data_IF_628633414360
#
_entry.id   IF_628633414360
#
_cell.length_a   1.000
_cell.length_b   1.000
_cell.length_c   1.000
_cell.angle_alpha   90.00
_cell.angle_beta   90.00
_cell.angle_gamma   90.00
#
_symmetry.space_group_name_H-M   'P 1'
#
loop_
_entity.id
_entity.type
_entity.pdbx_description
1 polymer ?
#
# COMPACT_ATOMS: atom_id res chain seq x y z
N UNK A 1 6.96 -9.66 13.74
CA UNK A 1 7.70 -9.24 14.99
C UNK A 1 6.91 -7.83 15.08
N UNK A 2 6.28 -8.12 16.60
CA UNK A 2 6.04 -6.66 16.87
C UNK A 2 7.22 -5.34 16.65
N UNK A 3 8.12 -5.34 16.72
CA UNK A 3 9.44 -4.95 16.47
C UNK A 3 9.13 -4.26 15.23
N UNK A 4 9.18 -5.10 13.97
CA UNK A 4 8.97 -4.33 12.80
C UNK A 4 7.77 -3.59 13.05
N UNK A 5 6.25 -4.10 13.53
CA UNK A 5 5.47 -2.85 13.53
C UNK A 5 5.89 -1.92 14.50
N UNK A 6 6.12 -1.86 15.20
CA UNK A 6 6.75 -0.47 16.60
C UNK A 6 7.55 0.32 15.54
N UNK A 7 8.67 -0.24 14.67
CA UNK A 7 9.06 0.58 13.66
C UNK A 7 8.09 0.99 12.24
N UNK A 8 7.62 0.51 12.13
CA UNK A 8 6.74 1.22 10.96
C UNK A 8 5.81 1.83 11.59
N UNK A 9 5.24 2.43 12.87
CA UNK A 9 4.32 2.79 13.63
C UNK A 9 4.84 3.96 13.89
N UNK A 10 6.13 4.32 13.95
CA UNK A 10 7.19 5.22 14.78
C UNK A 10 8.28 6.23 13.63
N UNK A 11 7.51 5.35 12.05
CA UNK A 11 8.00 6.28 10.55
C UNK A 11 7.16 7.18 10.00
N UNK A 12 7.54 8.41 9.73
CA UNK A 12 6.60 9.39 8.72
C UNK A 12 6.62 8.69 7.44
N UNK A 13 5.05 8.79 6.79
CA UNK A 13 4.89 8.18 6.21
C UNK A 13 4.30 8.95 5.07
N UNK A 14 4.82 9.28 4.08
CA UNK A 14 4.19 10.22 2.79
C UNK A 14 3.60 9.26 2.15
N UNK A 15 1.90 9.29 2.42
CA UNK A 15 0.74 8.45 2.08
C UNK A 15 -0.03 9.33 0.88
N UNK A 16 -0.05 8.61 -0.80
CA UNK A 16 -0.93 9.24 -1.79
C UNK A 16 -2.43 8.36 -2.05
N UNK A 17 -3.44 8.92 -1.89
CA UNK A 17 -4.51 8.62 -2.25
C UNK A 17 -4.93 7.57 -3.54
N UNK A 18 -5.18 6.72 -3.31
CA UNK A 18 -5.32 6.24 -5.01
C UNK A 18 -6.63 6.97 -5.04
N UNK A 19 -6.91 7.29 -6.81
CA UNK A 19 -7.85 7.73 -7.15
C UNK A 19 -9.09 6.60 -7.77
N UNK A 20 -8.36 5.64 -7.99
CA UNK A 20 -9.73 3.93 -8.61
C UNK A 20 -8.69 3.00 -8.39
N UNK A 21 -8.83 2.10 -8.99
CA UNK A 21 -9.04 0.91 -9.30
C UNK A 21 -7.21 1.01 -9.72
N UNK A 22 -6.52 1.58 -10.67
CA UNK A 22 -5.31 1.97 -10.99
C UNK A 22 -4.78 3.03 -10.79
N UNK A 23 -3.81 3.05 -10.02
CA UNK A 23 -2.89 4.46 -9.43
C UNK A 23 -1.62 4.48 -10.36
N UNK A 24 -1.45 5.48 -10.49
CA UNK A 24 0.45 5.52 -11.10
C UNK A 24 1.06 6.09 -10.21
N UNK A 25 2.09 5.02 -9.70
CA UNK A 25 2.80 5.41 -8.60
C UNK A 25 3.71 6.33 -8.96
N UNK A 26 4.46 7.44 -8.49
CA UNK A 26 5.19 8.60 -8.43
C UNK A 26 6.78 7.98 -8.75
N UNK A 27 7.56 8.19 -9.84
CA UNK A 27 8.84 7.32 -9.57
C UNK A 27 9.82 8.00 -8.65
N UNK A 28 9.49 8.78 -7.67
CA UNK A 28 10.29 8.86 -6.41
C UNK A 28 10.13 7.60 -5.40
N UNK A 29 8.57 6.90 -5.65
CA UNK A 29 8.23 6.04 -4.81
C UNK A 29 8.61 5.24 -5.34
N UNK A 30 9.05 4.92 -6.38
CA UNK A 30 9.35 3.74 -7.43
C UNK A 30 11.02 3.28 -6.99
N UNK A 31 11.39 4.55 -6.60
CA UNK A 31 12.94 3.92 -6.62
C UNK A 31 12.65 3.54 -4.93
N UNK A 32 11.92 3.50 -4.54
CA UNK A 32 12.00 2.32 -3.11
C UNK A 32 12.40 0.75 -3.49
N UNK A 33 12.89 0.09 -2.48
CA UNK A 33 12.45 -1.67 -2.81
C UNK A 33 11.33 -1.79 -2.40
N UNK A 34 10.21 -1.47 -1.20
CA UNK A 34 9.33 -1.64 -0.39
C UNK A 34 8.26 -0.42 -0.80
N UNK A 35 6.68 -0.98 -1.24
CA UNK A 35 5.76 -0.36 -1.18
C UNK A 35 4.92 -0.49 -0.33
N UNK A 36 4.00 -0.01 0.56
CA UNK A 36 3.35 -0.10 1.80
C UNK A 36 1.68 0.48 1.16
N UNK A 37 0.68 -0.31 1.60
CA UNK A 37 -0.58 0.21 1.09
C UNK A 37 -1.19 0.02 2.79
N UNK A 38 -2.10 1.28 2.23
CA UNK A 38 -3.02 1.97 3.41
C UNK A 38 -4.53 1.70 2.70
N UNK A 39 -5.28 0.85 3.80
CA UNK A 39 -6.53 0.89 3.60
C UNK A 39 -7.79 1.72 4.32
N UNK A 40 -8.69 1.93 4.42
CA UNK A 40 -9.81 2.32 5.30
C UNK A 40 -10.40 1.00 5.79
N UNK A 41 -10.94 1.29 7.03
CA UNK A 41 -11.69 0.04 7.68
C UNK A 41 -12.47 -0.67 6.84
N UNK A 42 -13.16 0.18 6.47
CA UNK A 42 -14.24 -0.63 5.24
C UNK A 42 -13.54 -1.98 4.36
N UNK A 43 -12.66 -1.49 3.70
CA UNK A 43 -11.77 -2.43 2.96
C UNK A 43 -11.10 -3.70 3.87
N UNK A 44 -10.84 -3.41 4.96
CA UNK A 44 -10.41 -4.30 5.82
C UNK A 44 -11.63 -5.22 6.14
N UNK A 45 -12.77 -4.53 6.71
CA UNK A 45 -14.05 -5.73 7.28
C UNK A 45 -14.19 -6.16 5.77
N UNK A 46 -13.94 -5.72 4.79
CA UNK A 46 -14.78 -6.62 3.49
C UNK A 46 -13.40 -8.19 3.06
N UNK A 47 -12.78 -8.15 3.71
CA UNK A 47 -11.30 -9.50 4.19
C UNK A 47 -10.78 -9.57 2.99
N UNK A 48 -10.55 -8.11 2.39
CA UNK A 48 -9.91 -7.67 0.72
C UNK A 48 -8.40 -8.75 0.62
N UNK A 49 -8.53 -9.49 -0.49
CA UNK A 49 -7.68 -10.22 -0.44
C UNK A 49 -6.06 -9.51 -1.43
N UNK A 50 -5.49 -9.12 -0.66
CA UNK A 50 -4.18 -8.53 -0.75
C UNK A 50 -3.21 -9.14 -2.15
N UNK A 51 -3.20 -10.09 -1.79
CA UNK A 51 -2.74 -10.95 -3.07
C UNK A 51 -2.95 -10.67 -4.54
N UNK A 52 -4.32 -10.43 -4.64
CA UNK A 52 -5.11 -9.38 -5.61
C UNK A 52 -4.25 -8.37 -6.36
N UNK A 53 -3.53 -7.61 -5.23
CA UNK A 53 -2.88 -6.85 -5.74
C UNK A 53 -1.88 -6.72 -6.98
N UNK A 54 -1.78 -5.89 -7.82
CA UNK A 54 -0.72 -6.20 -9.39
C UNK A 54 0.14 -4.55 -9.71
N UNK A 55 1.26 -4.64 -10.00
CA UNK A 55 1.69 -3.65 -10.46
C UNK A 55 1.91 -3.72 -11.73
N UNK A 56 1.82 -2.69 -13.10
CA UNK A 56 2.04 -3.16 -14.56
C UNK A 56 0.91 -4.28 -15.10
N UNK A 57 -0.16 -4.60 -14.29
CA UNK A 57 -0.74 -6.01 -14.68
C UNK A 57 -0.04 -7.32 -14.35
N UNK A 58 1.07 -7.30 -13.63
CA UNK A 58 2.06 -8.32 -12.91
C UNK A 58 1.80 -8.27 -11.25
N UNK A 59 1.29 -9.62 -11.24
CA UNK A 59 1.20 -9.71 -9.47
C UNK A 59 2.66 -9.67 -8.42
N UNK A 60 2.90 -8.36 -7.63
CA UNK A 60 3.85 -8.13 -6.69
C UNK A 60 3.56 -9.22 -5.66
N UNK A 61 5.00 -9.66 -5.10
CA UNK A 61 4.74 -10.19 -3.88
C UNK A 61 4.22 -9.25 -2.51
N UNK A 62 3.48 -9.93 -1.78
CA UNK A 62 3.02 -9.30 -0.80
C UNK A 62 4.13 -10.08 0.33
N UNK A 63 4.80 -9.10 0.87
CA UNK A 63 5.87 -9.91 1.90
C UNK A 63 4.93 -9.96 3.42
N UNK A 64 4.19 -8.83 3.82
CA UNK A 64 3.69 -9.02 5.27
C UNK A 64 2.06 -8.40 4.72
N UNK A 65 1.14 -8.69 5.45
CA UNK A 65 -0.45 -8.19 5.66
C UNK A 65 -0.73 -7.80 6.87
N UNK A 66 -0.08 -8.45 8.12
CA UNK A 66 -0.66 -8.39 9.43
C UNK A 66 -0.41 -6.61 9.85
N UNK A 67 -0.27 -6.20 8.92
CA UNK A 67 -0.22 -4.62 9.60
C UNK A 67 -1.87 -4.09 9.85
N UNK A 68 -1.72 -3.54 10.88
CA UNK A 68 -3.09 -2.71 11.03
C UNK A 68 -2.75 -1.45 12.04
N UNK A 69 -1.85 -1.14 10.95
CA UNK A 69 -1.38 0.56 12.01
C UNK A 69 -1.78 1.46 11.43
N UNK A 70 -2.82 2.42 12.64
CA UNK A 70 -3.30 3.86 11.57
C UNK A 70 -1.82 4.62 11.21
N UNK A 71 -2.42 4.68 10.28
CA UNK A 71 -1.79 5.58 9.00
C UNK A 71 -2.17 7.14 9.14
N UNK A 72 -0.96 7.73 8.84
CA UNK A 72 -0.84 9.40 9.16
C UNK A 72 -1.37 10.12 8.24
N UNK A 73 -2.12 11.15 8.61
CA UNK A 73 -2.96 12.41 7.72
C UNK A 73 -4.08 12.40 6.87
N UNK A 74 -4.51 11.11 6.97
CA UNK A 74 -5.95 10.93 5.78
C UNK A 74 -6.58 9.98 5.83
N UNK A 75 -7.89 10.13 6.50
CA UNK A 75 -9.20 9.48 6.87
C UNK A 75 -9.07 7.93 7.17
N UNK A 76 -8.21 7.88 8.50
CA UNK A 76 -8.17 6.49 9.36
C UNK A 76 -7.42 5.64 8.12
N UNK A 77 -6.72 5.51 7.78
CA UNK A 77 -6.23 4.35 6.69
C UNK A 77 -5.48 3.92 7.82
N UNK A 78 -5.65 2.44 7.56
CA UNK A 78 -4.54 1.36 7.70
C UNK A 78 -3.44 0.54 7.16
N UNK A 79 -2.33 0.89 7.63
CA UNK A 79 -1.26 0.08 6.98
C UNK A 79 -2.01 -1.03 6.97
N UNK A 80 -2.19 -1.86 5.63
CA UNK A 80 -2.93 -3.55 5.66
C UNK A 80 -1.83 -4.39 4.78
N UNK A 81 -0.41 -4.29 3.92
CA UNK A 81 0.35 -4.83 3.47
C UNK A 81 1.67 -3.81 3.15
N UNK A 82 2.35 -5.18 3.06
CA UNK A 82 3.87 -4.52 2.74
C UNK A 82 4.52 -5.38 1.12
N UNK A 83 4.32 -4.92 0.16
CA UNK A 83 5.07 -5.27 -0.83
C UNK A 83 6.41 -5.21 -1.49
N UNK A 84 7.29 -6.08 -1.87
CA UNK A 84 8.43 -6.00 -2.38
C UNK A 84 8.06 -5.60 -3.93
N UNK A 85 9.35 -4.71 -4.24
CA UNK A 85 9.51 -3.87 -5.25
C UNK A 85 10.65 -4.58 -6.06
N UNK A 86 11.35 -5.29 -5.41
CA UNK A 86 12.76 -5.64 -5.86
C UNK A 86 12.61 -6.34 -7.50
N UNK A 87 11.82 -6.99 -7.79
CA UNK A 87 11.43 -7.49 -9.01
C UNK A 87 10.17 -7.12 -9.88
N UNK A 88 10.16 -5.76 -9.12
CA UNK A 88 9.10 -4.66 -10.27
C UNK A 88 9.47 -4.77 -11.71
N UNK A 89 7.99 -5.37 -12.11
CA UNK A 89 7.89 -4.82 -13.89
C UNK A 89 8.37 -4.08 -14.16
N UNK A 90 8.71 -3.06 -15.42
CA UNK A 90 8.91 -1.74 -15.52
C UNK A 90 7.71 -1.08 -16.09
N UNK A 91 6.78 -0.96 -15.43
CA UNK A 91 5.63 -0.36 -15.10
C UNK A 91 5.07 0.28 -13.98
N UNK A 92 5.00 1.27 -13.67
CA UNK A 92 4.68 2.26 -12.20
C UNK A 92 2.77 2.32 -11.89
N UNK A 93 2.36 1.38 -12.61
CA UNK A 93 0.18 1.30 -12.92
C UNK A 93 0.25 0.44 -12.13
N UNK A 94 0.40 0.52 -10.37
CA UNK A 94 -0.31 -0.13 -9.06
C UNK A 94 -1.82 -0.04 -9.63
N UNK A 95 -2.76 -1.82 -9.45
CA UNK A 95 -3.96 -1.95 -9.58
C UNK A 95 -4.51 -2.98 -8.15
N UNK A 96 -5.24 -2.10 -7.69
CA UNK A 96 -5.99 -2.76 -6.70
C UNK A 96 -7.13 -3.05 -7.02
N UNK A 97 -7.94 -4.41 -7.78
CA UNK A 97 -9.19 -4.52 -7.87
C UNK A 97 -10.39 -4.55 -6.23
N UNK A 98 -11.29 -3.88 -7.26
CA UNK A 98 -12.33 -4.05 -6.15
C UNK A 98 -12.46 -3.10 -5.51
N UNK A 99 -11.44 -1.84 -5.58
CA UNK A 99 -11.85 -0.32 -5.51
C UNK A 99 -12.86 0.46 -6.03
N UNK A 100 -13.75 0.67 -5.01
CA UNK A 100 -14.84 1.01 -5.63
C UNK A 100 -15.26 2.49 -5.27
N UNK A 101 -14.34 3.22 -4.74
CA UNK A 101 -14.68 4.24 -3.94
C UNK A 101 -12.94 4.79 -4.06
N UNK A 102 -13.10 6.06 -4.61
CA UNK A 102 -11.62 6.81 -4.47
C UNK A 102 -11.56 7.08 -3.02
N UNK A 103 -9.88 6.76 -2.58
CA UNK A 103 -9.61 7.46 -1.38
C UNK A 103 -9.37 7.02 -0.02
N UNK A 104 -10.20 5.80 -0.53
CA UNK A 104 -10.13 4.36 0.59
C UNK A 104 -8.99 3.49 0.70
N UNK A 105 -8.11 3.61 -0.43
CA UNK A 105 -6.65 2.84 -0.41
C UNK A 105 -5.77 4.33 -0.69
N UNK A 106 -4.59 3.88 0.19
CA UNK A 106 -3.81 4.93 -0.74
C UNK A 106 -2.12 3.95 -0.35
N UNK A 107 -1.40 4.43 -1.31
CA UNK A 107 -0.22 3.70 -1.25
C UNK A 107 1.03 4.66 -0.65
N UNK A 108 1.77 4.44 0.43
CA UNK A 108 3.02 5.06 0.96
C UNK A 108 3.93 4.20 1.07
N UNK A 109 4.87 5.00 1.78
CA UNK A 109 6.68 4.67 1.74
C UNK A 109 7.26 5.34 2.69
N UNK A 110 8.13 4.67 3.64
CA UNK A 110 8.76 4.59 4.93
C UNK A 110 9.66 6.55 4.15
N UNK A 111 9.25 7.84 4.71
CA UNK A 111 10.25 9.01 4.96
C UNK A 111 11.13 8.32 5.62
N UNK A 112 12.39 8.53 5.56
CA UNK A 112 13.73 8.42 6.30
C UNK A 112 13.52 10.13 7.24
#
# INVERSE_FOLDING_TARGET
DDEEKAELASYHWETVAMSREEFRIPENYMNKNELYLFASRDILDSHYDLSKVTLGGERIKLVDSSFNLPGPGLKALFLVGKFDLKDKPGSDVLKVPGLNKTGNVAVGYKKK
#
